data_IF_540992721052
#
_entry.id   IF_540992721052
#
_cell.length_a   1.000
_cell.length_b   1.000
_cell.length_c   1.000
_cell.angle_alpha   90.00
_cell.angle_beta   90.00
_cell.angle_gamma   90.00
#
_symmetry.space_group_name_H-M   'P 1'
#
loop_
_entity.id
_entity.type
_entity.pdbx_description
1 polymer ?
#
# COMPACT_ATOMS: atom_id res chain seq x y z
N UNK A 1 10.69 9.31 19.97
CA UNK A 1 10.47 10.59 18.11
C UNK A 1 8.91 10.88 18.39
N UNK A 2 9.18 12.38 18.11
CA UNK A 2 7.68 12.60 17.96
C UNK A 2 7.59 11.90 16.43
N UNK A 3 6.30 11.39 16.10
CA UNK A 3 5.46 10.85 15.38
C UNK A 3 5.46 12.25 14.01
N UNK A 4 6.25 12.91 13.62
CA UNK A 4 6.10 13.96 12.50
C UNK A 4 5.20 13.10 11.44
N UNK A 5 3.93 13.41 11.49
CA UNK A 5 3.07 12.79 10.35
C UNK A 5 3.99 13.49 8.71
N UNK A 6 4.96 13.18 7.83
CA UNK A 6 5.17 14.32 7.07
C UNK A 6 4.60 14.47 6.12
N UNK A 7 3.33 14.27 5.79
CA UNK A 7 1.96 14.42 5.52
C UNK A 7 0.81 14.37 6.07
N UNK A 8 0.51 15.12 7.27
CA UNK A 8 -0.55 16.06 8.04
C UNK A 8 -0.56 17.27 6.94
N UNK A 9 -2.02 17.68 6.83
CA UNK A 9 -2.84 18.26 5.72
C UNK A 9 -2.16 19.55 5.37
N UNK A 10 -1.73 20.44 6.54
CA UNK A 10 -1.05 21.66 6.11
C UNK A 10 0.16 20.81 5.29
N UNK A 11 1.32 20.00 5.68
CA UNK A 11 2.20 19.74 4.78
C UNK A 11 1.81 19.71 3.48
N UNK A 12 0.52 18.71 3.01
CA UNK A 12 0.98 18.36 1.60
C UNK A 12 0.08 20.13 1.16
N UNK A 13 -0.22 20.91 1.59
CA UNK A 13 -1.11 22.48 0.76
C UNK A 13 0.08 22.85 0.13
N UNK A 14 1.00 23.12 1.50
CA UNK A 14 2.40 23.90 1.35
C UNK A 14 3.01 23.21 -0.02
N UNK A 15 3.55 21.78 0.07
CA UNK A 15 4.49 20.77 -0.80
C UNK A 15 3.57 21.02 -2.36
N UNK A 16 2.12 21.32 -2.26
CA UNK A 16 1.54 21.45 -3.53
C UNK A 16 1.63 22.77 -4.26
N UNK A 17 1.86 23.30 -3.70
CA UNK A 17 1.88 25.11 -4.11
C UNK A 17 3.74 25.29 -4.49
N UNK A 18 4.36 24.94 -3.03
CA UNK A 18 6.04 25.43 -2.95
C UNK A 18 7.03 24.50 -3.35
N UNK A 19 6.93 23.48 -3.50
CA UNK A 19 7.41 22.05 -3.52
C UNK A 19 6.98 21.33 -4.33
N UNK A 20 6.45 21.26 -5.96
CA UNK A 20 5.78 20.51 -6.53
C UNK A 20 6.67 19.33 -6.76
N UNK A 21 7.67 19.39 -6.99
CA UNK A 21 8.55 18.39 -7.42
C UNK A 21 8.70 16.94 -6.48
N UNK A 22 8.66 17.52 -5.00
CA UNK A 22 8.27 16.35 -3.93
C UNK A 22 6.84 15.91 -4.16
N UNK A 23 5.84 16.80 -3.96
CA UNK A 23 4.64 16.77 -4.40
C UNK A 23 4.67 15.69 -5.50
N UNK A 24 4.97 15.42 -6.54
CA UNK A 24 5.34 14.32 -7.82
C UNK A 24 5.25 13.67 -7.19
N UNK A 25 6.99 13.85 -6.94
CA UNK A 25 8.03 12.68 -6.50
C UNK A 25 7.07 11.71 -5.16
N UNK A 26 6.44 11.77 -4.35
CA UNK A 26 5.64 11.27 -3.33
C UNK A 26 3.89 10.60 -4.30
N UNK A 27 3.79 11.29 -5.19
CA UNK A 27 2.88 10.63 -6.07
C UNK A 27 3.51 9.40 -6.59
N UNK A 28 4.28 9.59 -7.35
CA UNK A 28 4.63 8.40 -8.32
C UNK A 28 5.40 7.83 -7.27
N UNK A 29 6.41 7.90 -6.12
CA UNK A 29 6.50 6.95 -5.54
C UNK A 29 5.25 5.95 -4.92
N UNK A 30 4.41 6.76 -4.56
CA UNK A 30 3.09 6.15 -4.01
C UNK A 30 2.36 5.13 -4.90
N UNK A 31 2.59 5.01 -6.09
CA UNK A 31 2.21 4.29 -7.33
C UNK A 31 3.00 3.04 -7.71
N UNK A 32 4.63 3.67 -7.56
CA UNK A 32 5.26 2.68 -7.77
C UNK A 32 5.21 1.44 -7.21
N UNK A 33 5.02 2.39 -5.79
CA UNK A 33 5.19 1.23 -4.59
C UNK A 33 4.31 -0.27 -4.74
N UNK A 34 2.87 0.37 -5.34
CA UNK A 34 2.08 -1.16 -5.81
C UNK A 34 2.75 -2.02 -6.83
N UNK A 35 3.51 -1.59 -7.81
CA UNK A 35 4.11 -2.03 -8.88
C UNK A 35 4.80 -3.40 -8.16
N UNK A 36 5.60 -2.13 -7.25
CA UNK A 36 6.96 -2.58 -7.11
C UNK A 36 6.08 -4.21 -6.22
N UNK A 37 5.49 -4.10 -5.10
CA UNK A 37 4.86 -4.95 -4.43
C UNK A 37 4.49 -6.51 -4.62
N UNK A 38 3.85 -5.90 -6.76
CA UNK A 38 3.35 -7.06 -7.22
C UNK A 38 4.52 -7.58 -8.06
N UNK A 39 5.49 -7.30 -7.94
CA UNK A 39 7.38 -7.81 -8.67
C UNK A 39 7.42 -8.82 -8.79
N UNK A 40 7.28 -10.37 -9.80
CA UNK A 40 7.26 -11.53 -9.63
C UNK A 40 8.66 -11.82 -10.49
N UNK A 41 9.51 -10.76 -11.01
CA UNK A 41 10.73 -11.12 -11.40
C UNK A 41 11.85 -10.29 -10.98
N UNK A 42 13.00 -10.29 -11.04
CA UNK A 42 13.80 -9.34 -10.04
C UNK A 42 13.93 -9.93 -8.47
N UNK A 43 14.42 -8.85 -7.92
CA UNK A 43 13.81 -8.98 -6.35
C UNK A 43 12.95 -9.74 -5.82
N UNK A 44 11.71 -10.54 -6.61
CA UNK A 44 10.57 -11.13 -6.75
C UNK A 44 10.01 -10.81 -5.29
N UNK A 45 9.27 -9.69 -4.78
CA UNK A 45 8.82 -9.30 -3.98
C UNK A 45 7.65 -9.81 -3.36
N UNK A 46 7.01 -10.37 -4.30
CA UNK A 46 5.64 -10.97 -4.01
C UNK A 46 6.26 -12.71 -3.53
N UNK A 47 6.74 -13.18 -4.02
CA UNK A 47 7.71 -14.44 -3.67
C UNK A 47 8.56 -14.49 -2.43
N UNK A 48 9.18 -13.69 -1.80
CA UNK A 48 9.11 -12.89 -1.08
C UNK A 48 8.35 -13.40 -0.11
N UNK A 49 7.55 -12.07 0.09
CA UNK A 49 6.45 -12.09 0.96
C UNK A 49 5.94 -13.20 1.31
N UNK A 50 5.51 -14.28 0.25
CA UNK A 50 4.81 -16.06 0.20
C UNK A 50 5.42 -16.35 1.61
N UNK A 51 7.04 -16.52 0.90
CA UNK A 51 7.97 -17.01 1.95
C UNK A 51 7.70 -16.83 3.11
N UNK A 52 7.82 -15.21 3.92
CA UNK A 52 7.44 -14.63 5.09
C UNK A 52 6.32 -15.13 5.88
N UNK A 53 5.28 -15.02 4.84
CA UNK A 53 3.79 -15.11 5.62
C UNK A 53 3.55 -16.69 5.86
N UNK A 54 4.33 -17.91 4.52
CA UNK A 54 4.48 -19.08 5.04
C UNK A 54 5.02 -19.20 6.36
N UNK A 55 6.30 -18.91 6.47
CA UNK A 55 6.63 -18.95 7.82
C UNK A 55 5.79 -18.51 9.45
N UNK A 56 5.52 -16.96 9.05
CA UNK A 56 4.31 -16.76 9.76
C UNK A 56 3.54 -17.77 10.76
N UNK A 57 2.97 -18.01 9.43
CA UNK A 57 1.13 -18.90 9.51
C UNK A 57 1.86 -20.60 10.30
N UNK A 58 3.02 -20.77 10.02
CA UNK A 58 3.43 -22.11 10.31
C UNK A 58 3.63 -21.86 11.90
N UNK A 59 4.68 -20.47 12.34
CA UNK A 59 4.60 -20.48 13.81
C UNK A 59 3.24 -19.78 14.44
N UNK A 60 2.55 -19.34 13.94
CA UNK A 60 0.99 -19.39 14.77
C UNK A 60 0.21 -20.64 14.54
N UNK A 61 0.18 -21.82 13.56
CA UNK A 61 -0.15 -22.77 13.61
C UNK A 61 0.70 -23.87 14.48
N UNK A 62 1.86 -23.56 14.79
CA UNK A 62 2.15 -24.35 15.73
C UNK A 62 1.82 -24.09 17.33
N UNK A 63 1.48 -23.14 17.58
CA UNK A 63 1.18 -22.20 18.92
C UNK A 63 -0.04 -22.23 19.22
N UNK A 64 -0.80 -22.45 17.90
CA UNK A 64 -2.53 -22.99 18.01
C UNK A 64 -2.65 -24.26 18.38
N UNK A 65 -1.67 -25.14 17.60
CA UNK A 65 -1.79 -26.82 18.01
C UNK A 65 -1.27 -27.06 19.58
N UNK A 66 -0.66 -26.20 19.95
CA UNK A 66 0.32 -26.10 21.19
C UNK A 66 -1.14 -26.08 22.41
N UNK A 67 -1.38 -24.81 22.24
CA UNK A 67 -2.77 -24.66 23.16
C UNK A 67 -4.09 -25.51 22.83
N UNK A 68 -4.18 -25.92 22.02
CA UNK A 68 -5.36 -27.08 21.70
C UNK A 68 -4.99 -28.14 22.68
N UNK A 69 -3.78 -28.57 22.60
CA UNK A 69 -3.44 -29.75 23.27
C UNK A 69 -4.03 -29.38 25.12
N UNK A 70 -3.20 -27.95 25.48
CA UNK A 70 -3.50 -27.76 27.03
C UNK A 70 -5.37 -27.63 27.06
N UNK A 71 -5.71 -27.03 26.49
CA UNK A 71 -7.61 -26.48 25.87
C UNK A 71 -7.90 -27.33 25.15
N UNK A 72 -8.53 -28.33 24.35
CA UNK A 72 -9.05 -29.14 23.62
C UNK A 72 -10.63 -28.11 23.79
N UNK A 73 -11.25 -27.88 24.16
CA UNK A 73 -12.76 -27.51 23.93
C UNK A 73 -12.48 -25.92 23.70
N UNK A 74 -11.41 -25.28 23.70
CA UNK A 74 -11.60 -23.91 22.83
C UNK A 74 -11.15 -23.80 21.36
N UNK A 75 -12.08 -23.50 21.28
CA UNK A 75 -11.68 -22.97 19.72
C UNK A 75 -10.58 -21.72 19.38
N UNK A 76 -9.65 -22.40 19.03
CA UNK A 76 -8.74 -21.27 18.34
C UNK A 76 -8.58 -21.41 16.76
N UNK A 77 -8.56 -20.68 16.20
CA UNK A 77 -8.20 -20.61 14.32
C UNK A 77 -7.12 -19.37 14.38
N UNK A 78 -6.11 -18.82 15.12
CA UNK A 78 -5.51 -17.65 14.88
C UNK A 78 -4.70 -17.39 13.59
N UNK A 79 -4.20 -18.63 13.05
CA UNK A 79 -3.49 -18.73 11.62
C UNK A 79 -3.95 -18.46 10.85
N UNK A 80 -6.00 -19.01 10.70
CA UNK A 80 -6.45 -18.84 9.35
C UNK A 80 -6.88 -17.34 9.58
N UNK A 81 -7.10 -16.70 10.69
CA UNK A 81 -7.73 -15.02 11.18
C UNK A 81 -6.38 -14.16 10.78
N UNK A 82 -5.49 -14.94 11.02
CA UNK A 82 -4.44 -13.52 10.57
C UNK A 82 -4.24 -13.36 8.94
N UNK A 83 -4.31 -15.05 8.25
CA UNK A 83 -4.02 -14.10 7.26
C UNK A 83 -5.48 -13.72 6.39
N UNK A 84 -6.59 -14.03 7.11
CA UNK A 84 -7.40 -13.39 6.70
C UNK A 84 -7.94 -11.96 6.65
N UNK A 85 -7.48 -11.23 7.63
CA UNK A 85 -7.38 -10.08 8.59
C UNK A 85 -5.60 -9.55 7.44
N UNK A 86 -4.94 -10.17 7.33
CA UNK A 86 -3.85 -9.23 6.34
C UNK A 86 -4.47 -8.87 5.15
N UNK A 87 -5.38 -9.81 4.70
CA UNK A 87 -6.15 -9.77 3.02
C UNK A 87 -7.10 -8.48 2.95
N UNK A 88 -7.56 -8.50 4.05
CA UNK A 88 -8.63 -7.46 4.72
C UNK A 88 -7.93 -5.93 4.13
N UNK A 89 -6.78 -5.78 5.37
CA UNK A 89 -5.80 -4.76 5.58
C UNK A 89 -5.42 -4.48 4.42
N UNK A 90 -4.78 -5.22 3.54
CA UNK A 90 -3.96 -4.54 2.38
C UNK A 90 -5.21 -3.93 1.20
N UNK A 91 -6.26 -5.06 1.43
CA UNK A 91 -7.84 -4.21 0.38
C UNK A 91 -8.06 -3.03 0.78
N UNK A 92 -8.03 -2.54 2.08
CA UNK A 92 -8.69 -1.40 2.72
C UNK A 92 -7.44 -0.29 2.85
N UNK A 93 -5.63 -0.87 2.53
CA UNK A 93 -4.90 -0.18 2.30
C UNK A 93 -4.61 0.76 0.96
N UNK A 94 -5.21 -0.05 0.00
CA UNK A 94 -5.03 0.05 -1.61
C UNK A 94 -5.90 1.27 -1.53
N UNK A 95 -7.56 0.75 -1.29
CA UNK A 95 -8.80 1.86 -1.04
C UNK A 95 -8.12 3.34 -0.77
N UNK A 96 -7.48 3.52 0.99
CA UNK A 96 -7.27 4.54 1.51
C UNK A 96 -6.43 5.32 0.56
N UNK A 97 -5.44 4.52 -0.38
CA UNK A 97 -4.60 5.20 -1.05
C UNK A 97 -4.61 5.69 -2.25
N UNK A 98 -5.98 5.15 -2.56
CA UNK A 98 -6.70 5.50 -4.12
C UNK A 98 -7.09 7.09 -3.54
N UNK A 99 -7.50 7.06 -2.58
CA UNK A 99 -8.51 8.47 -2.18
C UNK A 99 -7.31 9.13 -1.90
N UNK A 100 -5.92 8.98 -1.37
CA UNK A 100 -5.26 10.00 -0.84
C UNK A 100 -4.35 10.51 -2.10
N UNK A 101 -4.22 9.50 -3.25
CA UNK A 101 -3.47 10.14 -4.55
C UNK A 101 -4.78 10.81 -5.29
N UNK A 102 -6.29 10.60 -5.38
CA UNK A 102 -7.19 11.32 -6.30
C UNK A 102 -7.45 12.85 -5.30
N UNK A 103 -7.40 12.74 -3.85
CA UNK A 103 -7.87 13.96 -3.25
C UNK A 103 -6.32 15.19 -3.20
N UNK A 104 -4.97 14.53 -3.57
CA UNK A 104 -3.85 15.33 -4.01
C UNK A 104 -3.69 15.55 -5.57
N UNK A 105 -3.92 14.75 -5.99
CA UNK A 105 -3.96 15.17 -7.58
C UNK A 105 -4.86 16.54 -7.94
N UNK A 106 -6.26 15.93 -6.77
CA UNK A 106 -7.52 17.36 -7.72
C UNK A 106 -6.78 18.44 -7.09
N UNK A 107 -6.36 18.94 -5.66
CA UNK A 107 -5.77 19.80 -5.23
C UNK A 107 -4.32 20.44 -5.88
N UNK A 108 -3.65 19.75 -6.48
CA UNK A 108 -2.52 20.30 -6.86
C UNK A 108 -3.13 20.78 -8.24
N UNK A 109 -4.00 20.46 -9.15
CA UNK A 109 -4.43 20.78 -9.76
C UNK A 109 -5.08 21.47 -10.03
N UNK A 110 -6.08 22.00 -8.59
CA UNK A 110 -6.68 23.75 -8.55
C UNK A 110 -6.02 24.48 -8.56
N UNK A 111 -4.57 24.59 -8.01
CA UNK A 111 -3.75 25.22 -7.68
C UNK A 111 -3.23 25.62 -8.60
N UNK A 112 -2.69 24.94 -9.82
CA UNK A 112 -1.69 24.95 -10.77
C UNK A 112 -2.71 25.20 -12.38
N UNK A 113 -4.18 24.71 -11.86
CA UNK A 113 -4.84 25.82 -13.39
C UNK A 113 -5.14 26.87 -13.05
N UNK A 114 -4.93 27.76 -12.16
CA UNK A 114 -4.82 29.24 -11.92
C UNK A 114 -3.67 29.91 -11.81
N UNK A 115 -2.36 29.50 -12.14
CA UNK A 115 -1.30 29.85 -12.41
C UNK A 115 -1.12 30.79 -13.63
N UNK A 116 0.11 31.56 -13.50
CA UNK A 116 0.58 32.07 -14.73
C UNK A 116 1.81 31.71 -15.36
N UNK A 117 2.29 30.11 -14.17
CA UNK A 117 3.65 29.89 -14.45
C UNK A 117 3.88 28.84 -15.74
N UNK A 118 4.94 29.39 -16.87
CA UNK A 118 4.90 28.47 -18.22
C UNK A 118 5.16 26.98 -18.17
N UNK A 119 5.54 26.80 -16.62
CA UNK A 119 5.14 24.34 -17.08
C UNK A 119 4.08 24.12 -16.35
N UNK A 120 2.57 25.00 -16.14
CA UNK A 120 1.59 24.70 -15.76
C UNK A 120 0.92 23.54 -16.49
N UNK A 121 1.23 23.67 -17.88
CA UNK A 121 0.69 22.59 -18.47
C UNK A 121 1.54 21.03 -18.85
N UNK A 122 2.76 21.15 -18.54
CA UNK A 122 3.39 19.99 -17.91
C UNK A 122 2.96 19.00 -16.74
N UNK A 123 2.54 20.14 -15.75
CA UNK A 123 2.71 19.87 -14.52
C UNK A 123 1.17 19.06 -14.44
N UNK A 124 -0.14 19.57 -15.40
CA UNK A 124 -1.16 19.32 -15.44
C UNK A 124 -1.50 17.88 -16.77
N UNK A 125 -0.47 17.62 -17.59
CA UNK A 125 -0.48 16.58 -18.15
C UNK A 125 0.29 15.69 -17.24
N UNK A 126 1.13 16.00 -16.54
CA UNK A 126 1.67 14.83 -15.67
C UNK A 126 0.66 14.30 -14.60
N UNK A 127 -0.33 15.44 -13.83
CA UNK A 127 -1.54 14.44 -13.01
C UNK A 127 -2.54 13.75 -13.72
N UNK A 128 -2.65 13.78 -14.85
CA UNK A 128 -3.65 13.31 -15.20
C UNK A 128 -3.08 11.93 -16.11
N UNK A 129 -1.83 11.95 -16.79
CA UNK A 129 -1.27 10.24 -16.60
C UNK A 129 -0.77 9.37 -15.14
N UNK A 130 -0.73 10.38 -14.05
CA UNK A 130 -0.57 9.73 -12.77
C UNK A 130 -1.70 9.38 -12.28
N UNK A 131 -2.88 10.03 -12.69
CA UNK A 131 -4.42 9.79 -12.31
C UNK A 131 -4.91 8.51 -12.70
N UNK A 132 -4.71 8.37 -14.28
CA UNK A 132 -5.16 7.12 -15.41
C UNK A 132 -4.75 5.69 -14.38
N UNK A 133 -3.86 6.03 -13.67
CA UNK A 133 -2.75 4.85 -13.66
C UNK A 133 -3.55 4.22 -11.71
N UNK A 134 -4.41 4.78 -11.29
CA UNK A 134 -4.95 5.07 -9.67
C UNK A 134 -5.62 4.08 -9.73
N UNK A 135 -6.87 3.99 -11.03
CA UNK A 135 -7.84 2.75 -10.92
C UNK A 135 -7.21 1.44 -11.11
N UNK A 136 -6.33 1.25 -11.64
CA UNK A 136 -5.34 0.27 -11.40
C UNK A 136 -4.53 -0.37 -10.48
N UNK A 137 -4.55 0.48 -9.29
CA UNK A 137 -3.60 -0.20 -8.60
C UNK A 137 -4.25 -1.25 -7.35
N UNK A 138 -3.60 -2.30 -7.22
CA UNK A 138 -3.67 -3.26 -6.47
C UNK A 138 -2.61 -3.88 -5.57
N UNK A 139 -2.66 -4.69 -4.65
CA UNK A 139 -1.55 -5.74 -4.36
C UNK A 139 -2.04 -7.67 -4.86
N UNK A 140 -1.44 -8.38 -4.94
CA UNK A 140 -1.84 -9.85 -5.13
C UNK A 140 -1.93 -10.12 -3.92
N UNK A 141 -2.74 -10.72 -3.39
CA UNK A 141 -2.85 -11.07 -2.08
C UNK A 141 -3.47 -12.80 -2.04
N UNK A 142 -3.31 -12.72 -3.33
CA UNK A 142 -3.27 -14.69 -3.94
C UNK A 142 -2.05 -15.45 -3.15
N UNK A 143 -1.34 -14.82 -2.01
CA UNK A 143 -0.10 -15.76 -1.89
C UNK A 143 -0.85 -16.81 -1.16
N UNK A 144 0.33 -17.67 -1.86
CA UNK A 144 0.55 -19.63 -1.36
C UNK A 144 1.50 -19.98 -0.10
N UNK A 145 0.69 -19.21 0.99
CA UNK A 145 1.44 -19.59 2.33
C UNK A 145 1.11 -20.64 2.67
N UNK A 146 0.00 -21.85 2.36
CA UNK A 146 -0.39 -22.92 2.54
C UNK A 146 0.46 -24.51 2.21
N UNK A 147 1.51 -24.27 1.01
CA UNK A 147 2.31 -25.30 0.67
C UNK A 147 3.13 -26.11 0.96
N UNK A 148 3.51 -26.28 2.21
CA UNK A 148 4.39 -26.56 2.91
C UNK A 148 3.56 -27.95 3.47
N UNK A 149 2.58 -29.07 2.77
CA UNK A 149 2.59 -30.21 2.73
C UNK A 149 2.86 -31.50 2.12
N UNK A 150 4.53 -32.11 2.13
CA UNK A 150 4.66 -33.05 1.29
C UNK A 150 5.61 -33.37 2.72
#
# INVERSE_FOLDING_TARGET
>A
MQNNDPMAYENRLEKTDSRLNDALAILRSAIASFDYMNTNTGPNVHGKMTNILNGMWNQLFTAQTMWKLVYPDVQANIADFFMEWLTDWYEIAVVRAKGFLLATIAETRNIWEHTDDPYANQVLETLNSLEEKIPFLHILTDWDYRTRRT
#
